data_IF_596069911087
#
_entry.id   IF_596069911087
#
_cell.length_a   1.000
_cell.length_b   1.000
_cell.length_c   1.000
_cell.angle_alpha   90.00
_cell.angle_beta   90.00
_cell.angle_gamma   90.00
#
_symmetry.space_group_name_H-M   'P 1'
#
loop_
_entity.id
_entity.type
_entity.pdbx_description
1 polymer ?
#
# COMPACT_ATOMS: atom_id res chain seq x y z
N UNK A 1 -9.90 74.38 -21.57
CA UNK A 1 -9.72 73.49 -22.56
C UNK A 1 -8.46 72.06 -21.96
N UNK A 2 -8.98 70.86 -22.35
CA UNK A 2 -8.03 69.96 -21.88
C UNK A 2 -7.74 69.38 -20.50
N UNK A 3 -8.49 68.35 -20.31
CA UNK A 3 -8.10 67.40 -20.44
C UNK A 3 -6.79 66.22 -19.66
N UNK A 4 -6.97 65.29 -18.95
CA UNK A 4 -6.36 64.19 -18.30
C UNK A 4 -6.08 63.85 -17.00
N UNK A 5 -6.97 63.05 -17.02
CA UNK A 5 -6.97 62.10 -15.54
C UNK A 5 -5.78 61.31 -15.27
N UNK A 6 -5.51 60.91 -13.71
CA UNK A 6 -4.10 60.15 -13.08
C UNK A 6 -5.01 59.40 -12.18
N UNK A 7 -5.02 58.30 -12.56
CA UNK A 7 -5.16 57.32 -11.93
C UNK A 7 -4.12 56.80 -11.29
N UNK A 8 -3.94 56.31 -9.57
CA UNK A 8 -3.66 55.43 -8.68
C UNK A 8 -2.90 54.29 -9.38
N UNK A 9 -1.65 53.95 -9.75
CA UNK A 9 -0.83 52.79 -9.95
C UNK A 9 -0.75 51.56 -8.83
N UNK A 10 -1.80 50.60 -9.13
CA UNK A 10 -2.03 49.51 -7.79
C UNK A 10 -0.47 48.53 -8.48
N UNK A 11 0.20 47.58 -7.49
CA UNK A 11 1.07 46.47 -8.22
C UNK A 11 0.63 45.95 -9.24
N UNK A 12 1.91 45.02 -9.44
CA UNK A 12 0.63 43.95 -10.98
C UNK A 12 0.33 42.78 -10.46
N UNK A 13 -0.90 42.44 -10.63
CA UNK A 13 -1.17 41.06 -10.69
C UNK A 13 -0.42 39.74 -11.22
N UNK A 14 0.36 39.65 -10.75
CA UNK A 14 0.80 37.83 -10.91
C UNK A 14 0.36 37.03 -11.34
N UNK A 15 -0.07 36.94 -12.42
CA UNK A 15 -1.25 35.90 -12.96
C UNK A 15 -0.05 34.68 -12.72
N UNK A 16 -0.59 33.93 -11.94
CA UNK A 16 -0.54 32.73 -11.36
C UNK A 16 -1.11 31.65 -12.32
N UNK A 17 0.31 31.58 -13.11
CA UNK A 17 0.19 30.31 -14.36
C UNK A 17 -0.03 29.45 -13.46
N UNK A 18 -1.31 29.06 -13.53
CA UNK A 18 -1.46 26.93 -13.04
C UNK A 18 -0.94 26.33 -13.92
N UNK A 19 0.33 26.00 -12.98
CA UNK A 19 1.56 24.69 -13.70
C UNK A 19 0.57 23.70 -13.98
N UNK A 20 0.63 23.02 -15.43
CA UNK A 20 -0.03 21.74 -15.78
C UNK A 20 0.90 20.77 -14.83
N UNK A 21 0.10 19.56 -14.16
CA UNK A 21 1.00 18.58 -13.56
C UNK A 21 1.47 17.91 -14.74
N UNK A 22 3.17 17.50 -15.10
CA UNK A 22 4.38 17.37 -15.43
C UNK A 22 3.39 15.59 -15.55
N UNK A 23 3.88 15.47 -16.67
CA UNK A 23 3.35 13.69 -17.23
C UNK A 23 4.23 12.95 -16.43
N UNK A 24 4.36 12.29 -15.68
CA UNK A 24 4.99 10.98 -14.70
C UNK A 24 5.42 10.14 -16.24
N UNK A 25 6.43 9.88 -16.35
CA UNK A 25 7.00 8.77 -17.10
C UNK A 25 7.01 7.87 -16.79
N UNK A 26 5.89 7.12 -17.03
CA UNK A 26 5.76 5.64 -16.91
C UNK A 26 6.76 4.84 -17.01
N UNK A 27 7.79 4.44 -17.00
CA UNK A 27 8.89 3.81 -17.67
C UNK A 27 8.08 1.87 -17.70
N UNK A 28 7.50 1.67 -18.63
CA UNK A 28 6.85 0.38 -19.07
C UNK A 28 7.82 -0.64 -18.97
N UNK A 29 9.14 -0.20 -19.45
CA UNK A 29 9.71 -1.84 -19.13
C UNK A 29 10.45 -1.98 -17.88
N UNK A 30 10.49 -0.80 -16.95
CA UNK A 30 10.86 -1.51 -15.54
C UNK A 30 8.94 -2.14 -14.60
N UNK A 31 8.12 -1.10 -15.43
CA UNK A 31 7.25 -1.90 -14.79
C UNK A 31 6.92 -3.27 -15.62
N UNK A 32 7.01 -3.67 -16.64
CA UNK A 32 6.69 -5.61 -17.39
C UNK A 32 7.89 -6.14 -16.52
N UNK A 33 9.10 -5.76 -16.09
CA UNK A 33 10.23 -6.68 -15.16
C UNK A 33 9.95 -6.54 -14.22
N UNK A 34 9.28 -5.71 -13.16
CA UNK A 34 8.41 -5.83 -12.34
C UNK A 34 7.43 -6.61 -12.07
N UNK A 35 6.36 -6.72 -12.84
CA UNK A 35 5.51 -7.77 -13.29
C UNK A 35 5.43 -9.24 -13.82
N UNK A 36 6.81 -9.06 -14.06
CA UNK A 36 7.55 -10.27 -14.00
C UNK A 36 8.55 -11.32 -13.27
N UNK A 37 8.24 -10.54 -12.26
CA UNK A 37 9.07 -11.07 -11.37
C UNK A 37 11.21 -10.88 -11.92
N UNK A 38 11.71 -10.66 -12.78
CA UNK A 38 12.60 -10.84 -13.50
C UNK A 38 13.70 -10.17 -12.92
N UNK A 39 14.18 -10.36 -11.83
CA UNK A 39 15.58 -9.46 -11.14
C UNK A 39 16.55 -9.01 -11.67
N UNK A 40 17.15 -9.85 -12.82
CA UNK A 40 18.36 -8.98 -13.47
C UNK A 40 18.13 -7.85 -14.09
N UNK A 41 17.00 -7.93 -14.83
CA UNK A 41 16.66 -6.64 -16.09
C UNK A 41 15.95 -5.12 -15.04
N UNK A 42 15.88 -6.07 -13.63
CA UNK A 42 14.78 -4.88 -13.02
C UNK A 42 16.61 -4.00 -12.77
N UNK A 43 17.39 -4.89 -11.73
CA UNK A 43 18.74 -4.20 -11.26
C UNK A 43 19.34 -3.47 -12.46
N UNK A 44 19.64 -4.14 -13.15
CA UNK A 44 19.75 -3.11 -14.34
C UNK A 44 19.22 -1.73 -14.26
N UNK A 45 17.73 -1.72 -14.76
CA UNK A 45 16.96 -0.16 -15.11
C UNK A 45 16.62 0.11 -13.71
N UNK A 46 16.97 -0.19 -12.56
CA UNK A 46 17.24 0.64 -11.55
C UNK A 46 18.46 0.92 -10.84
N UNK A 47 19.59 0.55 -11.69
CA UNK A 47 21.43 1.05 -11.13
C UNK A 47 21.70 1.74 -12.39
N UNK A 48 21.16 1.39 -13.95
CA UNK A 48 21.72 2.63 -14.74
C UNK A 48 20.93 3.86 -14.89
N UNK A 49 21.26 4.91 -13.99
CA UNK A 49 21.53 6.01 -13.81
C UNK A 49 22.85 6.89 -14.06
N UNK A 50 23.79 5.74 -13.97
CA UNK A 50 25.14 6.04 -14.59
C UNK A 50 26.04 5.08 -14.61
N UNK A 51 26.72 5.08 -15.88
CA UNK A 51 28.29 4.57 -16.16
C UNK A 51 27.55 3.32 -17.32
N UNK A 52 27.91 3.53 -18.76
CA UNK A 52 28.97 2.74 -19.00
C UNK A 52 28.33 2.05 -20.38
N UNK A 53 27.88 2.27 -21.22
CA UNK A 53 28.14 2.12 -22.80
C UNK A 53 28.27 3.39 -24.08
N UNK A 54 29.41 3.43 -24.50
CA UNK A 54 29.41 4.19 -25.58
C UNK A 54 30.47 3.35 -26.70
N UNK A 55 31.04 4.15 -27.57
CA UNK A 55 30.38 5.28 -28.68
C UNK A 55 29.56 5.04 -30.43
N UNK A 56 30.08 6.05 -31.14
CA UNK A 56 30.06 7.79 -30.90
C UNK A 56 28.75 8.08 -31.66
N UNK A 57 28.42 9.31 -31.55
CA UNK A 57 29.49 10.78 -32.11
C UNK A 57 28.06 12.26 -31.22
N UNK A 58 29.03 13.22 -31.19
CA UNK A 58 28.32 14.34 -31.51
C UNK A 58 27.55 15.08 -30.72
N UNK A 59 28.13 16.46 -29.77
CA UNK A 59 27.42 17.64 -29.37
C UNK A 59 26.88 17.54 -27.85
N UNK A 60 27.98 18.26 -26.92
CA UNK A 60 28.01 18.92 -25.95
C UNK A 60 27.10 19.54 -25.13
N UNK A 61 26.96 19.06 -23.85
CA UNK A 61 26.34 19.68 -22.42
C UNK A 61 25.42 21.12 -22.92
N UNK A 62 24.61 21.57 -22.08
CA UNK A 62 25.01 22.04 -20.42
C UNK A 62 23.83 21.85 -19.62
N UNK A 63 24.31 22.08 -18.06
CA UNK A 63 23.81 21.02 -16.84
C UNK A 63 22.64 21.89 -16.99
N UNK A 64 21.15 21.60 -15.68
CA UNK A 64 20.21 22.02 -15.01
C UNK A 64 18.89 21.50 -15.16
N UNK A 65 18.80 20.44 -13.99
CA UNK A 65 17.57 20.11 -13.99
C UNK A 65 17.37 19.37 -13.01
N UNK A 66 16.84 20.31 -12.03
CA UNK A 66 16.37 20.07 -10.88
C UNK A 66 14.86 20.54 -10.82
N UNK A 67 14.21 19.34 -10.21
CA UNK A 67 12.63 19.25 -10.22
C UNK A 67 12.48 19.02 -8.97
N UNK A 68 12.62 20.60 -8.41
CA UNK A 68 11.58 20.60 -7.02
C UNK A 68 10.54 20.10 -7.02
N UNK A 69 9.23 19.43 -6.20
CA UNK A 69 8.15 20.08 -5.07
C UNK A 69 7.64 19.53 -3.96
N UNK A 70 7.37 20.36 -2.80
CA UNK A 70 6.71 20.28 -1.69
C UNK A 70 6.87 18.98 -0.88
N UNK A 71 7.45 19.25 0.07
CA UNK A 71 7.10 18.36 1.23
C UNK A 71 6.28 19.59 2.56
N UNK A 72 5.27 19.27 2.18
CA UNK A 72 4.25 19.77 3.39
C UNK A 72 4.54 18.78 4.33
N UNK A 73 5.13 18.92 5.23
CA UNK A 73 5.32 18.03 6.58
C UNK A 73 6.67 18.70 7.63
N UNK A 74 5.98 19.71 8.42
CA UNK A 74 6.49 20.43 9.80
C UNK A 74 6.51 18.45 10.26
N UNK A 75 8.29 18.38 10.40
CA UNK A 75 9.22 18.03 11.53
C UNK A 75 10.07 16.94 10.64
N UNK A 76 11.32 17.01 11.16
CA UNK A 76 12.59 16.56 11.36
C UNK A 76 13.10 15.07 10.71
N UNK A 77 13.47 14.54 9.37
CA UNK A 77 15.09 14.71 9.52
C UNK A 77 15.65 14.32 8.19
N UNK A 78 17.01 15.11 8.42
CA UNK A 78 17.92 15.07 6.61
C UNK A 78 17.89 14.05 6.43
N UNK A 79 17.54 13.19 5.16
CA UNK A 79 18.11 12.24 4.62
C UNK A 79 18.85 12.35 3.18
N UNK A 80 19.86 11.88 3.01
CA UNK A 80 20.83 12.28 1.76
C UNK A 80 19.62 12.00 0.40
N UNK A 81 20.55 13.02 -0.74
CA UNK A 81 19.56 13.02 -2.22
C UNK A 81 20.07 12.56 -2.92
N UNK A 82 19.97 10.95 -2.86
CA UNK A 82 20.24 9.94 -4.35
C UNK A 82 19.40 9.04 -4.71
N UNK A 83 18.40 9.29 -5.54
CA UNK A 83 17.61 8.55 -6.45
C UNK A 83 16.33 8.54 -5.81
N UNK A 84 15.39 9.39 -6.20
CA UNK A 84 14.17 9.37 -6.69
C UNK A 84 13.46 8.36 -6.96
N UNK A 85 12.52 7.70 -6.11
CA UNK A 85 11.30 7.16 -5.94
C UNK A 85 10.71 6.96 -7.26
N UNK A 86 10.93 5.41 -7.64
CA UNK A 86 10.56 5.23 -9.07
C UNK A 86 8.79 4.81 -8.92
N UNK A 87 8.21 5.82 -9.41
CA UNK A 87 6.32 5.93 -9.03
C UNK A 87 6.26 5.22 -10.68
N UNK A 88 6.08 3.82 -10.69
CA UNK A 88 5.73 3.20 -12.04
C UNK A 88 4.41 2.68 -12.46
N UNK A 89 2.96 3.32 -11.81
CA UNK A 89 1.87 3.41 -12.15
C UNK A 89 0.65 4.66 -12.03
N UNK A 90 -0.40 4.51 -12.14
CA UNK A 90 -1.54 5.32 -12.45
C UNK A 90 -1.76 5.38 -11.24
N UNK A 91 -1.19 5.00 -9.75
CA UNK A 91 -1.82 4.63 -8.82
C UNK A 91 -0.52 4.89 -7.83
N UNK A 92 0.76 5.45 -8.75
CA UNK A 92 1.27 5.85 -7.51
C UNK A 92 2.45 4.99 -6.98
N UNK A 93 2.53 3.54 -7.76
CA UNK A 93 2.89 2.28 -7.28
C UNK A 93 4.49 2.67 -7.39
N UNK A 94 5.19 1.70 -6.05
CA UNK A 94 7.09 1.65 -6.48
C UNK A 94 6.72 0.31 -6.76
N UNK A 95 8.26 0.26 -7.84
CA UNK A 95 8.66 -0.99 -7.66
C UNK A 95 8.30 -2.42 -6.87
N UNK A 96 8.61 -2.21 -5.42
CA UNK A 96 8.39 -2.79 -4.23
C UNK A 96 7.10 -3.34 -4.20
N UNK A 97 5.52 -2.18 -4.60
CA UNK A 97 4.22 -2.37 -4.66
C UNK A 97 4.00 -3.73 -5.90
N UNK A 98 4.39 -3.29 -6.97
CA UNK A 98 4.19 -3.93 -7.80
C UNK A 98 4.50 -5.37 -8.21
N UNK A 99 6.24 -5.49 -7.51
CA UNK A 99 6.38 -7.13 -7.40
C UNK A 99 5.37 -7.54 -6.20
N UNK A 100 5.20 -6.90 -5.00
CA UNK A 100 4.43 -7.57 -3.84
C UNK A 100 2.97 -7.68 -4.53
N UNK A 101 2.57 -7.38 -5.31
CA UNK A 101 0.93 -7.74 -5.70
C UNK A 101 0.84 -8.48 -6.99
N UNK A 102 2.38 -8.55 -7.35
CA UNK A 102 2.20 -10.06 -9.08
C UNK A 102 2.54 -10.99 -8.62
N UNK A 103 2.68 -11.67 -7.75
CA UNK A 103 3.24 -13.14 -7.45
C UNK A 103 4.05 -12.96 -6.33
N UNK A 104 4.12 -14.51 -5.61
CA UNK A 104 4.68 -14.85 -4.73
C UNK A 104 5.88 -16.40 -4.84
N UNK A 105 5.95 -16.31 -6.35
CA UNK A 105 6.60 -17.31 -6.61
C UNK A 105 8.62 -16.70 -6.51
N UNK A 106 9.47 -17.68 -6.64
CA UNK A 106 11.02 -17.55 -5.98
C UNK A 106 11.45 -16.26 -6.63
N UNK A 107 11.24 -16.56 -7.44
CA UNK A 107 11.44 -15.22 -9.15
C UNK A 107 10.88 -13.49 -8.40
N UNK A 108 9.46 -13.90 -7.95
CA UNK A 108 8.90 -12.78 -7.00
C UNK A 108 10.12 -12.45 -5.82
N UNK A 109 10.10 -13.26 -4.92
CA UNK A 109 10.77 -13.11 -4.10
C UNK A 109 12.05 -12.69 -3.90
N UNK A 110 12.75 -12.93 -4.77
CA UNK A 110 14.23 -12.36 -4.75
C UNK A 110 14.22 -11.07 -5.65
N UNK A 111 13.16 -10.92 -6.46
CA UNK A 111 13.17 -9.51 -7.38
C UNK A 111 12.80 -8.41 -5.70
N UNK A 112 11.93 -9.17 -4.68
CA UNK A 112 11.17 -8.13 -3.53
C UNK A 112 12.74 -7.81 -2.97
N UNK A 113 13.40 -9.12 -2.59
CA UNK A 113 14.69 -8.97 -2.05
C UNK A 113 15.75 -8.17 -2.17
N UNK A 114 16.07 -7.79 -3.76
CA UNK A 114 17.18 -7.15 -4.47
C UNK A 114 16.57 -5.80 -4.48
N UNK A 115 15.10 -5.61 -4.66
CA UNK A 115 14.90 -4.25 -4.25
C UNK A 115 14.97 -3.55 -2.62
N UNK A 116 14.50 -4.60 -1.79
CA UNK A 116 14.58 -4.15 -0.52
C UNK A 116 16.14 -3.70 0.12
N UNK A 117 17.14 -4.76 -0.20
CA UNK A 117 18.46 -4.71 -0.46
C UNK A 117 18.91 -3.59 -0.85
N UNK A 118 18.68 -3.11 -1.91
CA UNK A 118 19.27 -1.55 -3.07
C UNK A 118 17.97 -0.13 -1.89
N UNK A 119 17.19 -0.61 -2.08
CA UNK A 119 16.24 0.54 -1.23
C UNK A 119 15.43 0.19 -0.44
N UNK A 120 16.01 0.27 0.66
CA UNK A 120 14.86 -0.11 2.23
C UNK A 120 13.77 0.77 2.64
N UNK A 121 13.77 1.67 1.91
CA UNK A 121 12.74 2.33 2.31
C UNK A 121 11.47 2.57 1.29
N UNK A 122 11.74 1.65 0.51
CA UNK A 122 10.43 1.08 -0.11
C UNK A 122 9.35 0.61 0.09
N UNK A 123 9.55 -0.40 1.67
CA UNK A 123 8.64 -1.01 2.18
C UNK A 123 8.10 -0.26 2.80
N UNK A 124 8.33 0.90 3.11
CA UNK A 124 7.43 1.98 4.29
C UNK A 124 6.78 2.53 3.49
N UNK A 125 6.62 2.83 1.91
CA UNK A 125 6.92 4.30 0.86
C UNK A 125 5.52 3.76 0.86
N UNK A 126 4.28 4.56 0.58
CA UNK A 126 3.06 4.98 0.35
C UNK A 126 2.70 5.11 -1.14
N UNK A 127 1.32 4.49 -1.70
CA UNK A 127 1.03 4.48 -2.91
C UNK A 127 -0.14 5.69 -2.59
N UNK A 128 -0.69 6.08 -4.39
CA UNK A 128 -1.67 7.51 -4.26
C UNK A 128 -3.00 6.98 -3.26
N UNK A 129 -3.09 5.56 -2.68
CA UNK A 129 -4.12 5.36 -1.82
C UNK A 129 -3.84 4.92 -0.48
N UNK A 130 -2.69 5.35 0.01
CA UNK A 130 -1.97 4.86 1.23
C UNK A 130 -1.08 3.65 1.52
N UNK A 131 -1.10 3.14 0.34
CA UNK A 131 -1.32 1.69 0.77
C UNK A 131 0.44 1.47 0.64
N UNK A 132 0.88 0.71 1.55
CA UNK A 132 2.10 -0.02 2.11
C UNK A 132 2.37 -1.30 0.89
N UNK A 133 3.46 -1.66 0.45
CA UNK A 133 4.08 -3.31 -0.13
C UNK A 133 3.01 -4.02 0.88
N UNK A 134 2.76 -4.31 1.56
CA UNK A 134 2.30 -5.01 2.43
C UNK A 134 0.51 -4.91 2.56
N UNK A 135 0.18 -4.23 2.43
CA UNK A 135 -1.13 -3.77 1.30
C UNK A 135 -1.42 -4.36 -0.04
N UNK A 136 -0.70 -4.43 -0.63
CA UNK A 136 -0.49 -5.00 -2.02
C UNK A 136 -0.56 -6.63 -1.82
N UNK A 137 0.35 -6.79 -0.87
CA UNK A 137 0.37 -8.25 -0.99
C UNK A 137 -0.37 -8.92 -0.22
N UNK A 138 -1.01 -8.33 0.48
CA UNK A 138 -2.02 -9.44 1.53
C UNK A 138 -3.62 -8.50 0.72
N UNK A 139 -3.71 -8.02 0.00
CA UNK A 139 -4.62 -7.81 -0.94
C UNK A 139 -4.61 -8.41 -2.35
N UNK A 140 -3.52 -8.86 -2.85
CA UNK A 140 -3.57 -9.52 -3.65
C UNK A 140 -3.61 -11.18 -3.26
N UNK A 141 -3.41 -11.18 -1.63
CA UNK A 141 -3.22 -12.95 -1.43
C UNK A 141 -2.13 -13.83 -1.50
N UNK A 142 -0.68 -12.89 -1.76
CA UNK A 142 0.37 -13.23 -1.88
C UNK A 142 1.31 -13.54 -0.76
N UNK A 143 0.81 -14.77 0.15
CA UNK A 143 1.35 -15.35 1.60
C UNK A 143 2.56 -15.48 1.47
N UNK A 144 2.88 -16.16 0.70
CA UNK A 144 4.79 -16.06 0.59
C UNK A 144 5.53 -14.82 0.56
N UNK A 145 5.26 -13.96 0.17
CA UNK A 145 5.39 -12.40 -0.32
C UNK A 145 5.40 -12.03 1.00
N UNK A 146 4.13 -11.58 1.61
CA UNK A 146 4.16 -11.24 3.32
C UNK A 146 5.12 -11.79 3.88
N UNK A 147 4.83 -13.09 3.81
CA UNK A 147 5.68 -14.09 4.91
C UNK A 147 7.41 -13.69 4.76
N UNK A 148 7.45 -13.23 3.44
CA UNK A 148 8.96 -13.10 3.26
C UNK A 148 9.20 -11.57 3.41
N UNK A 149 8.45 -10.47 3.42
CA UNK A 149 8.54 -9.20 3.49
C UNK A 149 8.89 -9.00 5.07
N UNK A 150 7.83 -9.92 5.89
CA UNK A 150 8.10 -9.83 7.29
C UNK A 150 9.61 -9.85 7.51
N UNK A 151 10.21 -11.34 7.09
CA UNK A 151 11.29 -11.42 7.31
C UNK A 151 12.28 -10.22 6.54
N UNK A 152 12.39 -9.94 6.13
CA UNK A 152 13.11 -8.83 5.12
C UNK A 152 13.11 -7.15 6.25
N UNK A 153 12.07 -7.28 7.15
CA UNK A 153 12.13 -6.34 8.15
C UNK A 153 12.54 -6.84 9.79
N UNK A 154 12.03 -7.86 9.69
CA UNK A 154 12.43 -8.61 11.09
C UNK A 154 14.68 -8.59 10.69
N UNK A 155 14.67 -8.59 9.96
CA UNK A 155 16.14 -8.73 9.45
C UNK A 155 16.57 -7.23 9.90
N UNK A 156 16.21 -6.40 8.97
CA UNK A 156 16.48 -4.92 9.35
C UNK A 156 16.55 -4.08 10.80
N UNK A 157 15.43 -4.83 11.72
CA UNK A 157 15.61 -4.13 12.86
C UNK A 157 14.11 -4.82 14.10
N UNK A 158 14.28 -6.55 13.95
CA UNK A 158 13.48 -7.05 14.67
C UNK A 158 12.17 -7.20 14.36
N UNK A 159 11.75 -7.70 15.41
CA UNK A 159 10.00 -7.44 15.48
C UNK A 159 9.97 -6.11 16.29
N UNK A 160 10.39 -5.15 16.57
CA UNK A 160 10.16 -3.63 16.29
C UNK A 160 9.63 -3.01 14.87
N UNK A 161 10.65 -3.34 14.34
CA UNK A 161 10.31 -2.78 12.89
C UNK A 161 8.78 -3.67 12.19
N UNK A 162 8.79 -5.08 12.33
CA UNK A 162 7.92 -5.74 11.66
C UNK A 162 6.66 -5.08 11.99
N UNK A 163 6.49 -4.40 13.44
CA UNK A 163 5.17 -4.08 14.07
C UNK A 163 4.82 -2.67 13.46
N UNK A 164 6.23 -1.48 13.76
CA UNK A 164 6.37 -0.63 12.95
C UNK A 164 5.46 -0.51 11.40
N UNK A 165 6.00 -1.42 10.88
CA UNK A 165 5.71 -1.44 9.35
C UNK A 165 4.20 -2.14 9.12
N UNK A 166 3.84 -2.84 9.58
CA UNK A 166 2.51 -3.91 9.62
C UNK A 166 1.43 -3.08 10.13
N UNK A 167 1.54 -2.28 11.35
CA UNK A 167 0.92 -0.91 11.98
C UNK A 167 0.04 0.06 10.74
N UNK A 168 1.05 0.61 9.80
CA UNK A 168 0.95 2.00 8.74
C UNK A 168 -0.49 1.41 8.53
N UNK A 169 -1.56 2.69 8.71
CA UNK A 169 -2.76 2.16 7.71
C UNK A 169 -2.85 3.34 6.56
N UNK A 170 -3.58 2.90 5.29
CA UNK A 170 -3.90 3.50 4.06
C UNK A 170 -4.88 4.53 4.58
N UNK A 171 -5.03 4.98 3.29
CA UNK A 171 -5.78 6.39 3.78
C UNK A 171 -7.30 5.82 3.95
N UNK A 172 -7.75 4.89 3.88
CA UNK A 172 -9.10 4.40 4.48
C UNK A 172 -8.94 4.05 5.93
N UNK A 173 -8.02 4.07 6.22
CA UNK A 173 -7.48 3.22 7.90
C UNK A 173 -7.25 1.63 7.72
N UNK A 174 -7.29 1.38 6.47
CA UNK A 174 -7.27 0.28 6.88
C UNK A 174 -5.26 -0.66 6.75
N UNK A 175 -5.50 -1.40 7.51
CA UNK A 175 -4.03 -2.02 7.59
C UNK A 175 -3.82 -3.19 6.64
N UNK A 176 -2.95 -3.97 6.62
CA UNK A 176 -2.96 -5.31 5.81
C UNK A 176 -4.08 -6.17 6.30
N UNK A 177 -3.93 -6.41 7.15
CA UNK A 177 -4.89 -7.52 8.19
C UNK A 177 -6.45 -6.80 7.62
N UNK A 178 -6.60 -6.30 7.34
CA UNK A 178 -8.51 -5.61 7.03
C UNK A 178 -8.05 -5.58 5.30
N UNK A 179 -7.15 -6.05 4.50
CA UNK A 179 -6.89 -6.16 2.78
C UNK A 179 -7.14 -7.78 3.23
N UNK A 180 -6.40 -8.11 4.15
CA UNK A 180 -6.42 -10.37 4.08
C UNK A 180 -7.61 -10.59 4.43
N UNK A 181 -8.23 -9.92 5.48
CA UNK A 181 -9.89 -10.46 5.82
C UNK A 181 -10.87 -10.58 4.52
N UNK A 182 -10.80 -9.45 3.61
CA UNK A 182 -11.74 -9.11 2.43
C UNK A 182 -11.86 -10.36 0.91
N UNK A 183 -9.86 -11.38 1.57
CA UNK A 183 -9.95 -11.89 -0.33
C UNK A 183 -11.34 -13.37 -0.02
N UNK A 184 -11.48 -13.91 -1.10
CA UNK A 184 -12.02 -14.71 -1.35
C UNK A 184 -12.09 -15.78 -0.83
N UNK A 185 -10.61 -16.58 -0.95
CA UNK A 185 -10.17 -17.74 -0.85
C UNK A 185 -9.96 -17.65 0.36
N UNK A 186 -11.08 -18.30 1.36
CA UNK A 186 -10.87 -18.40 2.81
C UNK A 186 -9.56 -19.45 3.48
N UNK A 187 -8.78 -20.35 3.20
CA UNK A 187 -7.44 -20.72 3.12
C UNK A 187 -6.34 -19.64 3.33
N UNK A 188 -6.54 -19.37 2.04
CA UNK A 188 -5.58 -18.41 2.31
C UNK A 188 -5.60 -17.12 3.16
N UNK A 189 -7.28 -16.49 3.14
CA UNK A 189 -7.39 -15.45 3.98
C UNK A 189 -6.54 -16.39 5.78
N UNK A 190 -7.45 -17.25 5.92
CA UNK A 190 -6.78 -17.72 7.25
C UNK A 190 -5.14 -18.04 7.63
N UNK A 191 -4.70 -18.50 6.54
CA UNK A 191 -3.27 -18.43 6.40
C UNK A 191 -2.72 -16.83 6.94
N UNK A 192 -2.80 -16.10 5.97
CA UNK A 192 -2.24 -14.53 6.08
C UNK A 192 -2.74 -14.00 7.27
N UNK A 193 -3.83 -14.05 7.74
CA UNK A 193 -4.51 -13.61 9.40
C UNK A 193 -3.30 -13.97 10.05
N UNK A 194 -3.58 -15.72 10.08
CA UNK A 194 -2.62 -16.40 11.15
C UNK A 194 -0.94 -15.92 10.85
N UNK A 195 -0.42 -15.54 9.82
CA UNK A 195 1.00 -15.42 9.36
C UNK A 195 0.94 -13.22 10.47
N UNK A 196 0.24 -12.69 10.07
CA UNK A 196 -0.38 -10.98 10.39
C UNK A 196 -0.24 -11.24 12.10
N UNK A 197 -1.26 -12.05 12.38
CA UNK A 197 -1.12 -12.02 13.79
C UNK A 197 -0.18 -12.59 14.53
N UNK A 198 1.01 -13.55 14.13
CA UNK A 198 2.17 -14.13 14.61
C UNK A 198 2.93 -12.91 14.58
N UNK A 199 2.92 -11.92 13.92
CA UNK A 199 3.87 -11.16 13.52
C UNK A 199 3.83 -9.98 14.47
N UNK A 200 2.34 -9.35 14.73
CA UNK A 200 2.02 -8.74 15.86
C UNK A 200 0.13 -8.72 16.15
N UNK A 201 0.58 -9.07 17.32
CA UNK A 201 -1.00 -9.45 17.79
C UNK A 201 -2.06 -7.97 18.34
N UNK A 202 -1.24 -7.23 17.74
CA UNK A 202 -2.01 -5.92 17.74
C UNK A 202 -2.55 -5.46 17.26
N UNK A 203 -2.02 -5.84 15.98
CA UNK A 203 -2.92 -5.52 14.78
C UNK A 203 -4.54 -5.57 14.55
N UNK A 204 -5.04 -6.34 15.24
CA UNK A 204 -6.60 -6.57 15.48
C UNK A 204 -7.44 -5.38 16.76
N UNK A 205 -6.57 -4.21 17.31
CA UNK A 205 -7.14 -3.62 17.91
C UNK A 205 -7.22 -2.11 16.76
N UNK A 206 -6.69 -2.35 15.90
CA UNK A 206 -6.33 -1.29 15.12
C UNK A 206 -7.90 -0.81 14.12
N UNK A 207 -9.07 -0.20 14.64
CA UNK A 207 -10.14 0.07 13.68
C UNK A 207 -9.94 0.21 12.46
N UNK A 208 -10.87 0.38 11.38
CA UNK A 208 -11.31 0.55 10.62
C UNK A 208 -11.17 2.75 10.48
N UNK A 209 -10.97 3.52 9.76
CA UNK A 209 -12.08 5.20 9.91
C UNK A 209 -13.20 5.45 10.15
N UNK A 210 -14.08 4.19 9.85
CA UNK A 210 -15.30 4.02 10.11
C UNK A 210 -16.06 3.37 11.46
N UNK A 211 -14.53 3.11 12.32
CA UNK A 211 -14.67 2.45 13.65
C UNK A 211 -14.65 1.37 13.44
N UNK A 212 -15.00 0.52 12.33
CA UNK A 212 -15.04 -1.09 12.68
C UNK A 212 -13.77 -1.33 12.96
N UNK A 213 -13.87 -2.23 14.28
CA UNK A 213 -12.91 -3.27 14.13
C UNK A 213 -12.73 -4.52 13.72
N UNK A 214 -11.55 -4.96 13.39
CA UNK A 214 -10.94 -6.27 12.63
C UNK A 214 -12.06 -7.57 13.08
N UNK A 215 -12.72 -7.76 14.31
CA UNK A 215 -13.85 -8.66 14.42
C UNK A 215 -14.90 -8.42 13.94
N UNK A 216 -15.47 -7.06 14.01
CA UNK A 216 -16.45 -7.15 13.19
C UNK A 216 -16.59 -6.65 12.13
N UNK A 217 -15.72 -6.89 11.01
CA UNK A 217 -15.56 -6.96 9.61
C UNK A 217 -15.17 -8.68 8.98
N UNK A 218 -14.54 -9.65 9.92
CA UNK A 218 -14.66 -10.59 10.06
C UNK A 218 -16.19 -11.60 10.07
N UNK A 219 -16.80 -10.80 11.16
CA UNK A 219 -17.92 -11.74 11.17
C UNK A 219 -18.72 -10.84 9.84
N UNK A 220 -19.20 -9.72 9.90
CA UNK A 220 -19.20 -9.00 8.43
C UNK A 220 -19.20 -9.68 7.05
N UNK A 221 -17.94 -10.03 6.85
CA UNK A 221 -17.41 -11.22 5.79
C UNK A 221 -18.14 -12.27 5.82
N UNK A 222 -18.49 -12.83 7.39
CA UNK A 222 -18.44 -14.32 7.37
C UNK A 222 -17.76 -15.24 7.43
N UNK A 223 -16.18 -14.80 8.16
CA UNK A 223 -15.40 -15.02 8.41
C UNK A 223 -15.47 -15.70 9.83
N UNK A 224 -16.07 -17.37 10.08
CA UNK A 224 -16.43 -17.29 11.57
C UNK A 224 -15.66 -17.70 12.48
N UNK A 225 -14.48 -18.84 11.56
CA UNK A 225 -13.83 -19.45 12.19
C UNK A 225 -12.16 -18.59 12.09
N UNK A 226 -12.61 -17.29 11.56
CA UNK A 226 -11.11 -16.16 12.06
C UNK A 226 -11.80 -15.11 12.87
N UNK A 227 -13.25 -14.99 13.38
CA UNK A 227 -13.77 -14.57 14.24
C UNK A 227 -13.63 -14.93 15.79
N UNK A 228 -14.57 -16.49 15.08
CA UNK A 228 -14.23 -17.23 16.37
C UNK A 228 -11.91 -17.36 17.39
N UNK A 229 -11.42 -17.77 16.18
CA UNK A 229 -10.31 -17.42 16.90
C UNK A 229 -9.24 -15.98 17.23
N UNK A 230 -9.90 -14.42 16.51
CA UNK A 230 -9.58 -13.61 17.20
C UNK A 230 -10.32 -13.37 18.72
N UNK A 231 -11.61 -13.69 19.04
CA UNK A 231 -12.20 -14.07 20.48
C UNK A 231 -11.37 -14.64 21.44
N UNK A 232 -10.92 -16.07 21.49
CA UNK A 232 -10.47 -16.31 22.15
C UNK A 232 -9.06 -16.03 22.39
N UNK A 233 -8.54 -15.40 21.54
CA UNK A 233 -6.56 -15.05 22.06
C UNK A 233 -6.85 -13.98 21.88
N UNK A 234 -7.38 -12.21 22.44
CA UNK A 234 -7.37 -11.61 22.90
C UNK A 234 -8.93 -11.08 23.27
N UNK A 235 -9.42 -11.68 24.84
CA UNK A 235 -10.46 -10.89 25.21
C UNK A 235 -10.89 -9.22 25.58
N UNK A 236 -9.77 -8.63 25.01
CA UNK A 236 -9.72 -7.07 25.09
C UNK A 236 -10.04 -6.59 23.80
N UNK A 237 -10.61 -7.22 22.51
CA UNK A 237 -11.20 -6.67 21.44
C UNK A 237 -12.07 -6.38 21.16
N UNK A 238 -12.16 -4.78 20.44
CA UNK A 238 -12.63 -3.72 20.55
C UNK A 238 -14.46 -4.44 19.71
N UNK A 239 -15.66 -4.70 20.01
CA UNK A 239 -16.40 -5.39 18.91
C UNK A 239 -17.29 -4.06 18.07
N UNK A 240 -16.43 -3.39 18.28
CA UNK A 240 -17.30 -1.94 17.50
C UNK A 240 -17.74 -1.87 16.51
N UNK A 241 -18.67 -1.70 15.54
CA UNK A 241 -19.19 -1.38 14.27
C UNK A 241 -19.21 -0.20 13.80
N UNK A 242 -19.43 0.36 12.45
CA UNK A 242 -19.88 1.48 12.10
C UNK A 242 -21.42 2.46 12.62
N UNK A 243 -22.18 3.17 12.46
CA UNK A 243 -23.18 4.16 13.03
C UNK A 243 -23.25 3.40 14.18
N UNK A 244 -22.35 2.65 15.42
CA UNK A 244 -22.47 2.83 16.60
C UNK A 244 -23.40 1.50 16.85
N UNK A 245 -23.25 0.32 15.43
CA UNK A 245 -23.33 -1.39 15.37
C UNK A 245 -22.14 -1.43 16.71
N UNK A 246 -22.69 -2.99 16.75
CA UNK A 246 -21.64 -3.91 17.51
C UNK A 246 -21.67 -5.31 16.36
N UNK A 247 -20.73 -5.75 16.74
CA UNK A 247 -20.71 -7.53 16.41
C UNK A 247 -21.98 -7.99 16.54
N UNK A 248 -22.61 -8.16 17.63
CA UNK A 248 -23.90 -8.59 17.23
C UNK A 248 -24.81 -8.51 16.77
N UNK A 249 -25.12 -7.54 16.40
CA UNK A 249 -25.67 -6.91 15.95
C UNK A 249 -25.66 -7.67 13.72
N UNK A 250 -24.56 -7.45 13.57
CA UNK A 250 -24.10 -8.19 12.33
C UNK A 250 -24.04 -9.40 12.34
N UNK A 251 -23.62 -10.42 13.37
CA UNK A 251 -24.20 -11.57 13.49
C UNK A 251 -25.02 -11.99 13.44
N UNK A 252 -26.60 -11.58 14.16
CA UNK A 252 -27.90 -11.28 14.03
C UNK A 252 -28.20 -11.38 12.55
N UNK A 253 -27.93 -10.55 12.11
CA UNK A 253 -28.47 -10.13 10.58
C UNK A 253 -27.91 -11.22 9.47
N UNK A 254 -26.75 -11.64 9.66
CA UNK A 254 -25.90 -12.68 8.73
C UNK A 254 -26.62 -14.14 9.12
N UNK A 255 -27.07 -14.55 10.48
CA UNK A 255 -27.81 -15.71 10.91
C UNK A 255 -28.61 -15.91 9.82
N UNK A 256 -29.71 -14.74 10.15
CA UNK A 256 -31.32 -14.67 9.62
C UNK A 256 -31.05 -14.78 7.98
N UNK A 257 -30.04 -14.07 7.48
CA UNK A 257 -29.56 -14.22 5.66
C UNK A 257 -29.42 -16.09 5.93
N UNK A 258 -28.51 -16.68 6.39
CA UNK A 258 -27.99 -18.07 6.20
C UNK A 258 -29.36 -18.86 5.89
N UNK A 259 -29.57 -18.64 7.16
CA UNK A 259 -31.52 -19.37 7.29
C UNK A 259 -32.38 -19.22 5.97
N UNK A 260 -32.47 -18.01 5.62
CA UNK A 260 -33.42 -17.29 4.07
C UNK A 260 -33.30 -18.56 3.39
N UNK A 261 -31.86 -18.38 2.38
CA UNK A 261 -30.79 -18.93 2.07
C UNK A 261 -31.17 -20.81 1.95
N UNK A 262 -31.10 -21.24 2.81
CA UNK A 262 -31.34 -23.19 2.96
C UNK A 262 -32.82 -22.98 2.68
N UNK A 263 -33.69 -21.66 3.67
CA UNK A 263 -35.03 -22.67 3.57
C UNK A 263 -35.65 -22.67 1.48
N UNK A 264 -35.12 -21.39 1.34
CA UNK A 264 -34.44 -20.81 0.08
C UNK A 264 -34.86 -22.07 -1.48
N UNK A 265 -33.45 -22.53 -0.89
CA UNK A 265 -32.46 -23.92 -1.70
C UNK A 265 -33.79 -25.23 -1.05
N UNK A 266 -34.15 -25.40 -0.08
CA UNK A 266 -34.89 -26.58 0.58
C UNK A 266 -36.30 -26.13 -0.61
N UNK A 267 -36.85 -25.09 -0.70
CA UNK A 267 -38.17 -25.00 -1.47
C UNK A 267 -38.18 -25.09 -3.00
N UNK A 268 -36.90 -25.14 -3.87
CA UNK A 268 -36.09 -25.02 -4.88
C UNK A 268 -36.21 -26.75 -5.44
N UNK A 269 -36.32 -27.71 -4.54
CA UNK A 269 -35.65 -28.68 -4.87
C UNK A 269 -37.58 -29.77 -4.73
N UNK A 270 -38.33 -28.64 -4.61
CA UNK A 270 -39.74 -29.71 -3.94
C UNK A 270 -40.62 -28.37 -5.54
#
# INVERSE_FOLDING_TARGET
MESGGKAPSGPPKDKEAKAKPAVVQQHPKLLMAARKGHWTPLNVLMGNSGAGATPPAVHAVPPGGLINIVIDDEQADVVDNSATTITLDVELNNVLHVVASSGDGDEFLESARGIYCTAKHLLDARNKKGDTPFHCAARAGMLKMVTHLICLAKAEGGDDRVKAALRKQNEQGETALHAALRLSDKETVRAMVHELWVADPELTRFPLASGTSPLYLAVSLGREDIAEGLHEQDPGLSYSGPNGQNVLHVAVLRSTRKRKLTNKERLALL
#
